data_IF_527776960843
#
_entry.id   IF_527776960843
#
_cell.length_a   1.000
_cell.length_b   1.000
_cell.length_c   1.000
_cell.angle_alpha   90.00
_cell.angle_beta   90.00
_cell.angle_gamma   90.00
#
_symmetry.space_group_name_H-M   'P 1'
#
loop_
_entity.id
_entity.type
_entity.pdbx_description
1 polymer ?
#
# COMPACT_ATOMS: atom_id res chain seq x y z
N UNK A 1 -14.12 -6.24 -63.30
CA UNK A 1 -14.52 -5.37 -61.73
C UNK A 1 -16.11 -4.97 -63.05
N UNK A 2 -17.10 -4.85 -62.09
CA UNK A 2 -18.03 -3.88 -62.09
C UNK A 2 -18.04 -2.71 -61.64
N UNK A 3 -18.23 -1.73 -62.32
CA UNK A 3 -17.41 -0.63 -61.91
C UNK A 3 -18.46 -0.28 -60.59
N UNK A 4 -17.98 0.54 -59.32
CA UNK A 4 -18.28 1.04 -58.15
C UNK A 4 -19.79 2.45 -58.25
N UNK A 5 -19.22 3.17 -59.74
CA UNK A 5 -20.28 4.13 -59.92
C UNK A 5 -21.29 3.75 -60.70
N UNK A 6 -21.80 2.18 -61.22
CA UNK A 6 -22.66 1.63 -61.75
C UNK A 6 -23.28 1.24 -60.73
N UNK A 7 -23.19 0.36 -59.83
CA UNK A 7 -23.51 -0.06 -58.36
C UNK A 7 -24.39 1.34 -57.76
N UNK A 8 -23.53 2.12 -57.51
CA UNK A 8 -23.72 4.00 -57.52
C UNK A 8 -24.94 3.78 -57.55
N UNK A 9 -25.28 4.36 -59.09
CA UNK A 9 -26.40 4.95 -60.01
C UNK A 9 -27.42 4.31 -60.24
N UNK A 10 -27.72 2.81 -59.96
CA UNK A 10 -28.30 1.82 -59.82
C UNK A 10 -29.27 1.95 -58.26
N UNK A 11 -28.01 1.90 -57.46
CA UNK A 11 -28.68 2.52 -55.81
C UNK A 11 -29.49 3.84 -55.87
N UNK A 12 -28.89 4.53 -56.58
CA UNK A 12 -29.88 6.28 -56.74
C UNK A 12 -30.97 6.35 -57.36
N UNK A 13 -31.15 5.24 -58.54
CA UNK A 13 -32.35 4.98 -59.07
C UNK A 13 -33.30 4.09 -58.57
N UNK A 14 -33.11 3.21 -57.94
CA UNK A 14 -33.44 2.76 -56.62
C UNK A 14 -34.24 2.99 -55.66
N UNK A 15 -34.38 4.51 -55.70
CA UNK A 15 -34.48 5.04 -54.87
C UNK A 15 -35.56 6.42 -55.15
N UNK A 16 -35.95 6.17 -56.21
CA UNK A 16 -37.03 6.88 -56.88
C UNK A 16 -36.84 8.74 -56.26
N UNK A 17 -35.27 9.10 -56.65
CA UNK A 17 -34.98 10.23 -56.55
C UNK A 17 -35.57 11.35 -57.36
N UNK A 18 -35.94 11.26 -58.69
CA UNK A 18 -36.95 11.67 -59.60
C UNK A 18 -38.03 12.78 -59.32
N UNK A 19 -38.37 12.25 -58.25
CA UNK A 19 -39.37 13.46 -57.57
C UNK A 19 -39.32 14.44 -56.40
N UNK A 20 -37.68 14.64 -56.55
CA UNK A 20 -37.24 15.59 -55.66
C UNK A 20 -37.79 17.19 -56.18
N UNK A 21 -38.26 18.04 -55.82
CA UNK A 21 -38.96 19.18 -56.34
C UNK A 21 -37.00 20.23 -56.74
N UNK A 22 -37.11 20.58 -57.37
CA UNK A 22 -35.96 21.48 -57.86
C UNK A 22 -35.38 22.46 -56.25
N UNK A 23 -34.72 22.60 -56.22
CA UNK A 23 -33.91 23.47 -55.12
C UNK A 23 -34.57 24.79 -55.42
N UNK A 24 -34.90 25.02 -56.39
CA UNK A 24 -35.27 26.38 -56.79
C UNK A 24 -37.01 26.44 -56.75
N UNK A 25 -37.97 25.05 -56.32
CA UNK A 25 -39.23 25.15 -55.79
C UNK A 25 -39.13 25.13 -54.55
N UNK A 26 -38.32 24.32 -53.67
CA UNK A 26 -38.16 24.74 -52.49
C UNK A 26 -38.28 26.14 -51.68
N UNK A 27 -37.24 26.48 -52.14
CA UNK A 27 -36.61 28.29 -51.74
C UNK A 27 -37.93 29.04 -52.43
N UNK A 28 -38.85 28.79 -53.20
CA UNK A 28 -39.90 29.86 -53.94
C UNK A 28 -40.94 29.47 -53.25
N UNK A 29 -41.18 27.55 -52.71
CA UNK A 29 -42.97 27.70 -51.87
C UNK A 29 -42.33 27.11 -50.43
N UNK A 30 -41.55 28.47 -50.16
CA UNK A 30 -41.29 27.97 -48.52
C UNK A 30 -41.56 29.22 -47.74
N UNK A 31 -43.14 29.02 -47.04
CA UNK A 31 -43.37 29.82 -46.19
C UNK A 31 -42.90 30.74 -45.23
N UNK A 32 -43.27 31.59 -44.76
CA UNK A 32 -42.24 32.27 -43.54
C UNK A 32 -41.98 31.08 -42.31
N UNK A 33 -43.29 30.81 -42.44
CA UNK A 33 -43.56 29.58 -41.07
C UNK A 33 -42.55 28.52 -41.09
N UNK A 34 -42.37 27.66 -43.01
CA UNK A 34 -41.25 27.01 -43.02
C UNK A 34 -39.89 27.68 -42.48
N UNK A 35 -40.00 28.70 -42.49
CA UNK A 35 -38.18 29.24 -42.23
C UNK A 35 -38.09 29.03 -41.16
N UNK A 36 -38.56 29.63 -40.14
CA UNK A 36 -39.07 29.82 -39.02
C UNK A 36 -38.86 28.49 -38.28
N UNK A 37 -39.25 27.34 -38.71
CA UNK A 37 -38.82 25.99 -38.41
C UNK A 37 -37.85 25.36 -38.44
N UNK A 38 -37.40 25.80 -40.02
CA UNK A 38 -35.78 25.02 -39.91
C UNK A 38 -34.97 26.21 -39.11
N UNK A 39 -35.11 27.24 -38.96
CA UNK A 39 -34.35 27.78 -37.94
C UNK A 39 -34.85 27.24 -36.32
N UNK A 40 -35.54 26.91 -35.90
CA UNK A 40 -35.72 26.01 -34.85
C UNK A 40 -34.87 24.65 -34.79
N UNK A 41 -35.21 23.97 -36.10
CA UNK A 41 -34.56 22.79 -35.83
C UNK A 41 -32.93 23.34 -35.51
N UNK A 42 -32.51 24.41 -36.74
CA UNK A 42 -30.95 24.48 -36.66
C UNK A 42 -30.57 25.09 -35.07
N UNK A 43 -31.56 25.69 -34.57
CA UNK A 43 -30.87 25.86 -33.24
C UNK A 43 -31.08 24.99 -32.25
N UNK A 44 -32.17 24.04 -32.44
CA UNK A 44 -32.17 23.08 -31.51
C UNK A 44 -30.77 21.60 -31.64
N UNK A 45 -30.35 21.69 -33.15
CA UNK A 45 -29.58 20.89 -33.48
C UNK A 45 -28.25 21.78 -33.10
N UNK A 46 -27.61 23.11 -32.74
CA UNK A 46 -26.77 23.78 -32.35
C UNK A 46 -26.48 23.71 -30.48
N UNK A 47 -27.91 23.72 -30.04
CA UNK A 47 -28.56 23.65 -29.05
C UNK A 47 -27.80 22.27 -28.43
N UNK A 48 -28.20 20.96 -29.31
CA UNK A 48 -27.79 19.62 -28.88
C UNK A 48 -26.58 19.31 -29.05
N UNK A 49 -25.63 19.65 -29.86
CA UNK A 49 -24.12 19.88 -30.01
C UNK A 49 -23.87 20.86 -28.57
N UNK A 50 -24.09 21.66 -28.44
CA UNK A 50 -23.56 22.44 -27.19
C UNK A 50 -23.84 22.24 -26.06
N UNK A 51 -25.05 21.28 -25.80
CA UNK A 51 -25.27 20.12 -24.66
C UNK A 51 -24.26 19.50 -24.59
N UNK A 52 -24.09 18.33 -26.36
CA UNK A 52 -23.29 17.37 -26.20
C UNK A 52 -21.72 18.23 -25.66
N UNK A 53 -21.54 18.60 -26.15
CA UNK A 53 -19.64 19.41 -26.24
C UNK A 53 -19.84 20.02 -24.28
N UNK A 54 -20.61 20.63 -23.80
CA UNK A 54 -20.68 20.98 -22.72
C UNK A 54 -21.01 20.32 -21.39
N UNK A 55 -22.03 19.32 -21.84
CA UNK A 55 -21.99 18.48 -21.07
C UNK A 55 -20.88 16.98 -20.98
N UNK A 56 -20.40 17.04 -21.65
CA UNK A 56 -19.31 15.76 -21.83
C UNK A 56 -18.31 16.44 -20.70
N UNK A 57 -17.88 17.88 -20.48
CA UNK A 57 -17.10 18.18 -19.59
C UNK A 57 -17.43 17.97 -17.72
N UNK A 58 -19.02 17.44 -17.55
CA UNK A 58 -19.94 17.64 -16.90
C UNK A 58 -19.92 16.12 -15.89
N UNK A 59 -19.76 15.42 -17.01
CA UNK A 59 -20.45 13.58 -16.30
C UNK A 59 -19.28 12.98 -16.52
N UNK A 60 -18.18 13.09 -15.98
CA UNK A 60 -17.46 12.38 -15.05
C UNK A 60 -17.58 11.79 -13.62
N UNK A 61 -18.74 11.38 -13.34
CA UNK A 61 -19.11 10.78 -12.26
C UNK A 61 -19.86 9.59 -11.89
N UNK A 62 -19.80 8.75 -13.15
CA UNK A 62 -20.13 7.60 -13.64
C UNK A 62 -18.78 6.50 -13.64
N UNK A 63 -17.69 6.95 -13.74
CA UNK A 63 -16.80 5.99 -13.63
C UNK A 63 -16.71 4.83 -11.75
N UNK A 64 -17.36 5.73 -10.95
CA UNK A 64 -17.27 4.74 -9.66
C UNK A 64 -17.77 3.53 -9.51
N UNK A 65 -18.27 2.75 -10.30
CA UNK A 65 -19.18 1.75 -9.83
C UNK A 65 -18.62 0.67 -10.02
N UNK A 66 -17.17 0.46 -11.10
CA UNK A 66 -16.88 -1.02 -11.48
C UNK A 66 -15.40 -0.93 -11.47
N UNK A 67 -15.00 0.37 -10.43
CA UNK A 67 -13.45 -0.10 -10.78
C UNK A 67 -12.81 -1.24 -9.70
N UNK A 68 -12.60 -2.52 -9.68
CA UNK A 68 -11.90 -3.70 -9.60
C UNK A 68 -10.79 -2.84 -8.49
N UNK A 69 -10.16 -3.44 -6.99
CA UNK A 69 -9.60 -2.68 -6.70
C UNK A 69 -8.02 -2.36 -7.08
N UNK A 70 -8.06 -3.06 -7.91
CA UNK A 70 -6.65 -2.94 -8.51
C UNK A 70 -6.18 -2.31 -9.94
N UNK A 71 -7.70 -1.34 -10.20
CA UNK A 71 -7.94 -0.28 -11.24
C UNK A 71 -7.35 0.78 -10.40
N UNK A 72 -8.05 0.63 -9.43
CA UNK A 72 -8.17 1.53 -8.68
C UNK A 72 -7.04 1.92 -7.69
N UNK A 73 -6.44 0.97 -7.59
CA UNK A 73 -5.02 1.25 -7.09
C UNK A 73 -3.51 1.80 -8.29
N UNK A 74 -3.94 1.33 -9.23
CA UNK A 74 -3.21 1.41 -10.10
C UNK A 74 -3.24 3.16 -10.64
N UNK A 75 -4.35 3.45 -10.67
CA UNK A 75 -5.10 5.16 -10.80
C UNK A 75 -4.09 6.13 -9.34
N UNK A 76 -4.45 5.30 -8.07
CA UNK A 76 -3.99 6.12 -6.84
C UNK A 76 -2.29 6.31 -7.12
N UNK A 77 -1.69 5.24 -7.89
CA UNK A 77 -0.50 5.14 -7.93
C UNK A 77 0.26 5.53 -8.78
N UNK A 78 -0.74 6.69 -9.78
CA UNK A 78 -0.40 7.74 -10.88
C UNK A 78 -0.63 9.14 -9.52
N UNK A 79 -1.87 8.88 -9.25
CA UNK A 79 -2.13 10.61 -8.70
C UNK A 79 -3.19 10.07 -7.34
N UNK A 80 -2.38 10.32 -6.09
CA UNK A 80 -2.89 9.74 -4.59
C UNK A 80 -4.08 10.49 -4.26
N UNK A 81 -4.03 12.14 -5.00
CA UNK A 81 -5.22 13.27 -4.29
C UNK A 81 -6.33 13.19 -5.16
N UNK A 82 -6.30 12.22 -6.21
CA UNK A 82 -7.64 12.05 -6.87
C UNK A 82 -8.99 11.97 -6.18
N UNK A 83 -8.85 10.95 -4.54
CA UNK A 83 -9.90 10.36 -3.73
C UNK A 83 -9.16 10.94 -2.40
N UNK A 84 -10.72 10.87 -1.76
CA UNK A 84 -10.20 11.33 -0.01
C UNK A 84 -9.50 10.22 0.71
N UNK A 85 -8.73 10.19 1.57
CA UNK A 85 -8.34 9.39 2.16
C UNK A 85 -9.06 8.66 2.77
N UNK A 86 -10.28 8.57 2.99
CA UNK A 86 -11.17 7.96 3.77
C UNK A 86 -12.00 7.01 2.87
N UNK A 87 -12.05 7.76 1.83
CA UNK A 87 -12.76 6.60 0.80
C UNK A 87 -11.67 5.93 0.11
N UNK A 88 -10.47 5.88 0.01
CA UNK A 88 -9.82 4.85 -0.47
C UNK A 88 -9.52 4.02 0.24
N UNK A 89 -9.51 3.53 2.16
CA UNK A 89 -9.91 2.71 2.97
C UNK A 89 -11.21 2.16 2.53
N UNK A 90 -12.22 2.72 2.16
CA UNK A 90 -13.62 2.13 2.34
C UNK A 90 -13.20 1.24 0.95
N UNK A 91 -13.54 1.44 -0.72
CA UNK A 91 -13.35 1.09 -1.35
C UNK A 91 -12.05 -0.26 -2.06
N UNK A 92 -10.87 0.50 -1.59
CA UNK A 92 -9.52 -0.24 -2.03
C UNK A 92 -9.52 -1.72 -0.93
N UNK A 93 -10.22 -1.23 0.16
CA UNK A 93 -9.77 -2.32 1.43
C UNK A 93 -8.10 -2.04 1.79
N UNK A 94 -7.93 -2.75 2.95
CA UNK A 94 -6.84 -2.69 3.68
C UNK A 94 -5.32 -2.99 2.99
N UNK A 95 -5.78 -4.42 2.28
CA UNK A 95 -4.09 -5.45 1.65
C UNK A 95 -4.31 -4.47 0.86
N UNK A 96 -4.88 -3.58 -0.38
CA UNK A 96 -4.10 -2.74 -1.34
C UNK A 96 -4.11 -1.24 -0.91
N UNK A 97 -4.49 -1.08 0.37
CA UNK A 97 -4.08 0.23 0.98
C UNK A 97 -2.46 0.72 1.52
N UNK A 98 -2.43 -0.52 1.22
CA UNK A 98 -0.86 -0.74 2.27
C UNK A 98 0.00 -0.83 1.02
N UNK A 99 -0.40 -1.48 -0.09
CA UNK A 99 0.18 -1.38 -1.45
C UNK A 99 0.35 0.10 -2.01
N UNK A 100 -0.86 0.84 -1.75
CA UNK A 100 -0.59 1.99 -1.91
C UNK A 100 0.70 2.73 -1.41
N UNK A 101 0.77 3.10 -0.45
CA UNK A 101 1.20 3.38 0.95
C UNK A 101 2.83 2.96 0.59
N UNK A 102 3.26 1.40 0.43
CA UNK A 102 4.27 1.25 -0.13
C UNK A 102 5.40 1.78 -1.19
N UNK A 103 3.76 1.54 -2.02
CA UNK A 103 4.42 2.45 -3.57
C UNK A 103 4.76 3.97 -3.36
N UNK A 104 3.58 4.51 -2.66
CA UNK A 104 3.86 6.03 -2.66
C UNK A 104 5.66 6.11 -1.72
N UNK A 105 5.84 5.43 -0.74
CA UNK A 105 6.80 5.72 0.19
C UNK A 105 8.02 5.37 -1.16
N UNK A 106 8.27 4.78 -1.98
CA UNK A 106 9.31 4.59 -2.92
C UNK A 106 9.85 5.83 -4.00
N UNK A 107 8.72 6.27 -4.33
CA UNK A 107 9.14 7.99 -5.37
C UNK A 107 9.60 8.69 -5.03
N UNK A 108 10.64 8.99 -4.81
CA UNK A 108 11.35 10.38 -4.52
C UNK A 108 11.49 11.38 -5.17
N UNK A 109 10.62 11.49 -6.12
CA UNK A 109 10.37 13.43 -6.87
C UNK A 109 9.83 14.19 -5.66
N UNK A 110 10.20 15.46 -6.43
CA UNK A 110 9.93 16.35 -5.41
C UNK A 110 7.85 16.79 -5.42
N UNK A 111 7.34 16.70 -6.15
CA UNK A 111 5.93 16.80 -6.61
C UNK A 111 5.86 15.83 -6.25
N UNK A 112 6.07 14.37 -6.21
CA UNK A 112 5.32 13.12 -5.94
C UNK A 112 4.99 13.46 -3.95
N UNK A 113 6.08 13.52 -3.49
CA UNK A 113 6.39 13.49 -1.96
C UNK A 113 5.07 14.76 -1.57
N UNK A 114 5.27 15.97 -2.08
CA UNK A 114 3.80 16.79 -1.63
C UNK A 114 2.64 16.82 -1.81
N UNK A 115 2.31 15.93 -2.84
CA UNK A 115 0.31 15.52 -3.40
C UNK A 115 0.42 14.11 -2.27
N UNK A 116 1.84 13.27 -2.10
CA UNK A 116 2.00 12.35 -1.01
C UNK A 116 1.91 12.62 0.31
N UNK A 117 2.95 13.24 0.55
CA UNK A 117 3.03 13.33 2.71
C UNK A 117 1.28 13.47 2.84
N UNK A 118 0.48 14.47 2.70
CA UNK A 118 -0.78 14.92 3.18
C UNK A 118 -1.96 13.96 3.11
N UNK A 119 -1.96 12.99 1.92
CA UNK A 119 -2.50 11.82 1.94
C UNK A 119 -2.37 10.76 2.57
N UNK A 120 -0.52 10.47 3.07
CA UNK A 120 -0.21 9.55 3.61
C UNK A 120 -0.55 10.04 5.06
N UNK A 121 -0.59 11.13 5.31
CA UNK A 121 -0.62 11.55 6.93
C UNK A 121 -1.63 10.88 7.57
N UNK A 122 -2.98 11.57 6.22
CA UNK A 122 -4.56 11.19 6.47
C UNK A 122 -5.04 9.91 6.74
N UNK A 123 -4.42 9.14 5.78
CA UNK A 123 -4.07 7.77 5.64
C UNK A 123 -3.84 6.66 6.77
N UNK A 124 -3.11 6.95 7.38
CA UNK A 124 -2.34 6.41 8.67
C UNK A 124 -3.05 6.75 9.26
N UNK A 125 -3.20 8.50 9.88
CA UNK A 125 -4.24 8.64 11.31
C UNK A 125 -5.83 7.89 11.58
N UNK A 126 -6.50 7.65 9.52
CA UNK A 126 -7.74 6.56 9.49
C UNK A 126 -7.71 5.30 10.38
N UNK A 127 -6.70 5.06 9.81
CA UNK A 127 -6.09 3.05 9.97
C UNK A 127 -5.70 2.91 11.33
N UNK A 128 -5.26 4.11 11.96
CA UNK A 128 -5.09 4.05 13.34
C UNK A 128 -6.02 4.32 14.14
N UNK A 129 -6.99 5.27 13.98
CA UNK A 129 -8.34 5.15 14.24
C UNK A 129 -8.96 4.27 14.63
N UNK A 130 -9.18 3.13 13.51
CA UNK A 130 -9.87 1.97 13.86
C UNK A 130 -9.33 0.85 14.28
N UNK A 131 -8.61 0.88 14.78
CA UNK A 131 -7.73 0.07 16.14
C UNK A 131 -7.40 -0.91 14.95
N UNK A 132 -6.89 -1.26 14.01
CA UNK A 132 -6.51 -2.34 12.79
C UNK A 132 -5.19 -2.31 13.11
N UNK A 133 -4.38 -1.52 13.17
CA UNK A 133 -2.90 -1.40 12.81
C UNK A 133 -2.33 -0.61 13.56
N UNK A 134 -1.70 -0.69 14.82
CA UNK A 134 -0.90 -0.03 15.55
C UNK A 134 0.75 -0.38 15.49
N UNK A 135 0.83 -1.84 15.67
CA UNK A 135 1.98 -2.15 15.25
C UNK A 135 2.08 -3.63 14.02
N UNK A 136 1.16 -3.65 13.87
CA UNK A 136 1.04 -5.22 13.22
C UNK A 136 1.33 -5.54 11.42
N UNK A 137 1.26 -4.51 11.05
CA UNK A 137 1.38 -4.54 9.29
C UNK A 137 2.33 -3.53 8.90
N UNK A 138 3.06 -2.43 9.53
CA UNK A 138 4.56 -1.85 9.35
C UNK A 138 5.62 -2.80 9.38
N UNK A 139 5.55 -3.33 10.40
CA UNK A 139 6.93 -4.53 10.35
C UNK A 139 6.66 -5.85 10.18
N UNK A 140 5.88 -6.10 9.15
CA UNK A 140 5.61 -7.38 8.48
C UNK A 140 6.26 -7.17 7.19
N UNK A 141 6.16 -5.94 6.58
CA UNK A 141 7.18 -5.77 5.32
C UNK A 141 8.41 -5.29 5.12
N UNK A 142 8.99 -4.78 6.31
CA UNK A 142 10.23 -3.96 6.38
C UNK A 142 11.62 -5.24 6.28
N UNK A 143 11.45 -6.54 7.17
CA UNK A 143 12.57 -7.59 6.85
C UNK A 143 12.34 -8.80 6.32
N UNK A 144 12.10 -8.35 4.75
CA UNK A 144 12.72 -9.20 3.64
C UNK A 144 14.18 -9.13 3.69
N UNK A 145 15.04 -10.36 4.21
CA UNK A 145 16.41 -10.12 4.04
C UNK A 145 16.67 -10.12 2.60
N UNK A 146 17.80 -9.08 2.27
CA UNK A 146 18.56 -9.22 0.75
C UNK A 146 18.94 -9.75 0.16
N UNK A 147 19.86 -10.70 1.31
CA UNK A 147 20.16 -12.43 0.94
C UNK A 147 19.43 -13.71 0.91
N UNK A 148 18.94 -13.99 -0.48
CA UNK A 148 18.35 -15.77 -0.32
C UNK A 148 18.59 -16.35 0.54
N UNK A 149 20.28 -16.72 0.85
CA UNK A 149 21.11 -17.30 1.52
C UNK A 149 20.96 -17.51 2.84
N UNK A 150 20.71 -16.46 3.24
CA UNK A 150 20.76 -16.46 4.95
C UNK A 150 19.95 -17.09 5.40
N UNK A 151 20.43 -18.02 6.41
CA UNK A 151 19.45 -18.94 7.50
C UNK A 151 18.12 -18.37 7.88
N UNK A 152 16.83 -18.68 7.99
CA UNK A 152 15.53 -18.30 8.56
C UNK A 152 15.79 -17.93 9.79
N UNK A 153 16.79 -18.55 10.97
CA UNK A 153 16.54 -18.33 12.44
C UNK A 153 17.57 -16.82 12.18
N UNK A 154 18.50 -16.78 11.22
CA UNK A 154 19.17 -15.50 12.05
C UNK A 154 18.44 -14.04 11.13
N UNK A 155 17.44 -14.22 10.21
CA UNK A 155 16.77 -13.32 9.85
C UNK A 155 15.76 -13.37 10.95
N UNK A 156 15.25 -14.41 11.73
CA UNK A 156 13.94 -13.99 12.51
C UNK A 156 14.89 -12.80 13.63
N UNK A 157 15.85 -13.87 13.83
CA UNK A 157 16.30 -12.95 15.03
C UNK A 157 16.80 -11.34 14.96
N UNK A 158 17.46 -11.15 13.81
CA UNK A 158 17.76 -9.90 13.04
C UNK A 158 15.94 -8.94 13.01
N UNK A 159 15.12 -9.54 12.62
CA UNK A 159 14.09 -8.66 12.48
C UNK A 159 13.33 -8.28 13.70
N UNK A 160 13.53 -9.06 14.88
CA UNK A 160 13.17 -8.78 16.07
C UNK A 160 13.88 -7.54 16.90
N UNK A 161 15.34 -7.82 17.09
CA UNK A 161 16.56 -6.98 17.31
C UNK A 161 16.18 -5.41 16.80
N UNK A 162 16.07 -5.52 15.17
CA UNK A 162 15.54 -4.05 14.52
C UNK A 162 14.32 -3.09 14.65
N UNK A 163 13.43 -4.29 15.24
CA UNK A 163 12.29 -3.93 15.51
C UNK A 163 12.07 -3.28 16.92
N UNK A 164 12.89 -3.67 17.98
CA UNK A 164 12.83 -2.96 19.10
C UNK A 164 14.20 -2.15 19.18
N UNK A 165 14.90 -2.10 18.80
CA UNK A 165 16.00 -1.05 19.20
C UNK A 165 16.82 0.07 17.71
N UNK A 166 15.76 -0.59 16.81
CA UNK A 166 16.10 0.29 15.32
C UNK A 166 17.18 0.08 14.38
N UNK A 167 17.69 0.45 13.81
CA UNK A 167 18.96 -0.84 12.53
C UNK A 167 20.03 -0.66 12.96
N UNK A 168 20.42 0.13 13.92
CA UNK A 168 21.82 0.50 15.02
C UNK A 168 21.92 -0.74 15.83
N UNK A 169 20.52 -1.33 15.92
CA UNK A 169 20.76 -2.85 17.17
C UNK A 169 21.61 -2.69 18.15
N UNK A 170 21.07 -1.16 18.91
CA UNK A 170 22.11 -0.88 20.25
C UNK A 170 21.13 -0.48 20.98
N UNK A 171 22.00 -0.89 22.06
CA UNK A 171 21.35 -0.03 23.41
C UNK A 171 22.36 0.12 24.26
N UNK A 172 21.83 2.16 24.36
CA UNK A 172 23.19 2.69 25.80
C UNK A 172 23.45 1.53 26.78
N UNK A 173 24.88 1.77 26.93
CA UNK A 173 25.60 0.76 28.37
C UNK A 173 24.61 1.53 29.32
N UNK A 174 25.20 0.51 30.67
CA UNK A 174 25.33 0.79 31.68
C UNK A 174 25.67 2.49 32.52
N UNK A 175 25.42 3.32 33.72
CA UNK A 175 25.74 3.92 34.01
C UNK A 175 27.53 3.87 34.15
N UNK A 176 27.71 2.95 35.04
CA UNK A 176 29.14 1.64 34.54
C UNK A 176 30.07 1.88 33.51
N UNK A 177 29.25 2.32 32.40
CA UNK A 177 29.56 2.21 31.13
C UNK A 177 29.99 0.90 30.31
N UNK A 178 29.30 0.20 31.20
CA UNK A 178 29.45 -1.83 31.07
C UNK A 178 28.35 -1.63 29.40
N UNK A 179 28.94 -2.95 28.37
CA UNK A 179 28.40 -2.35 27.20
C UNK A 179 27.01 -3.51 27.47
N UNK A 180 25.96 -2.97 26.61
CA UNK A 180 24.58 -3.98 26.35
C UNK A 180 25.62 -5.42 26.04
N UNK A 181 24.56 -6.76 26.42
CA UNK A 181 24.53 -8.16 25.91
C UNK A 181 23.31 -7.95 25.56
N UNK A 182 23.60 -8.81 24.47
CA UNK A 182 22.60 -9.65 23.26
C UNK A 182 22.68 -11.17 23.61
N UNK A 183 21.91 -12.07 23.88
CA UNK A 183 21.74 -13.16 24.58
C UNK A 183 20.25 -14.31 24.26
N UNK A 184 21.24 -14.73 23.00
CA UNK A 184 20.48 -15.29 22.36
C UNK A 184 20.54 -16.89 22.64
N UNK A 185 19.55 -17.72 23.01
CA UNK A 185 19.14 -18.86 23.25
C UNK A 185 18.49 -19.71 22.21
N UNK A 186 19.31 -20.56 21.42
CA UNK A 186 18.99 -21.18 20.38
C UNK A 186 19.26 -22.74 20.95
N UNK A 187 18.73 -23.13 19.40
CA UNK A 187 17.88 -24.63 19.30
C UNK A 187 19.92 -25.02 19.32
N UNK A 188 20.15 -26.57 19.43
CA UNK A 188 21.44 -27.30 19.13
C UNK A 188 21.84 -27.01 17.70
N UNK A 189 20.73 -27.11 16.84
CA UNK A 189 20.40 -26.98 15.29
C UNK A 189 20.54 -26.03 14.24
N UNK A 190 20.71 -24.64 14.97
CA UNK A 190 21.03 -23.33 14.71
C UNK A 190 21.86 -23.06 14.41
N UNK A 191 22.06 -21.97 13.44
CA UNK A 191 23.27 -21.40 12.90
C UNK A 191 23.29 -20.08 13.77
N UNK A 192 24.74 -20.28 14.27
CA UNK A 192 24.80 -19.14 14.76
C UNK A 192 25.32 -17.98 13.90
N UNK A 193 25.72 -16.85 14.46
CA UNK A 193 25.72 -15.87 13.09
C UNK A 193 25.50 -14.39 13.51
N UNK A 194 26.69 -13.55 12.37
CA UNK A 194 26.03 -12.07 12.81
C UNK A 194 24.56 -11.42 12.90
N UNK A 195 24.13 -10.83 13.77
CA UNK A 195 22.86 -10.50 13.98
C UNK A 195 23.03 -9.14 13.93
N UNK A 196 24.06 -8.48 13.80
CA UNK A 196 24.49 -6.85 13.51
C UNK A 196 24.21 -5.97 14.83
N UNK A 197 24.37 -6.59 15.73
CA UNK A 197 23.62 -6.07 16.84
C UNK A 197 25.87 -5.31 17.21
N UNK A 198 25.35 -3.83 18.12
CA UNK A 198 26.45 -2.78 18.55
C UNK A 198 26.38 -3.52 19.91
N UNK A 199 27.18 -4.35 20.18
CA UNK A 199 27.78 -4.72 21.70
C UNK A 199 28.37 -6.28 21.78
N UNK A 200 28.21 -7.15 23.06
CA UNK A 200 28.50 -8.53 23.22
C UNK A 200 27.14 -9.17 22.82
N UNK A 201 27.33 -10.16 21.92
CA UNK A 201 26.79 -11.50 21.32
C UNK A 201 27.39 -12.85 21.79
N UNK A 202 26.14 -13.42 22.74
CA UNK A 202 26.57 -14.63 23.55
C UNK A 202 25.70 -15.54 23.14
N UNK A 203 25.54 -16.83 22.18
CA UNK A 203 24.71 -17.89 21.72
C UNK A 203 24.93 -18.62 23.22
N UNK A 204 24.09 -19.40 23.20
CA UNK A 204 23.50 -20.17 24.24
C UNK A 204 22.51 -21.46 24.33
N UNK A 205 23.24 -22.85 24.72
CA UNK A 205 22.25 -23.65 24.49
C UNK A 205 21.07 -23.44 25.64
N UNK A 206 20.04 -24.00 25.19
CA UNK A 206 18.53 -23.91 25.39
C UNK A 206 18.88 -24.27 27.84
N UNK A 207 19.35 -24.69 27.86
CA UNK A 207 19.45 -25.27 29.62
C UNK A 207 21.18 -24.76 30.28
N UNK A 208 21.41 -24.05 29.39
CA UNK A 208 23.18 -23.51 29.67
C UNK A 208 22.83 -22.35 30.93
N UNK A 209 23.27 -22.76 31.66
CA UNK A 209 23.46 -21.14 32.65
C UNK A 209 24.04 -20.04 31.93
N UNK A 210 22.83 -18.98 32.30
CA UNK A 210 23.53 -17.18 31.63
C UNK A 210 25.08 -17.01 32.57
N UNK A 211 25.75 -16.32 31.98
CA UNK A 211 26.99 -15.63 32.72
C UNK A 211 25.60 -14.27 33.37
N UNK A 212 26.66 -14.01 34.90
CA UNK A 212 25.92 -12.89 35.32
C UNK A 212 25.80 -11.72 34.45
N UNK A 213 24.98 -10.67 34.08
CA UNK A 213 24.61 -9.63 33.34
C UNK A 213 24.98 -8.15 34.23
N UNK A 214 26.39 -7.99 33.37
CA UNK A 214 27.49 -6.74 33.85
C UNK A 214 26.09 -5.45 33.52
N UNK A 215 25.68 -5.34 32.55
CA UNK A 215 25.06 -4.51 31.74
C UNK A 215 23.74 -5.03 31.40
N UNK A 216 23.03 -3.92 30.41
CA UNK A 216 21.91 -3.68 29.58
C UNK A 216 21.69 -5.10 29.14
N UNK A 217 21.08 -6.00 29.06
CA UNK A 217 20.79 -6.96 28.24
C UNK A 217 19.59 -7.26 27.98
N UNK A 218 19.58 -7.91 26.30
CA UNK A 218 18.34 -8.39 25.48
C UNK A 218 18.69 -9.73 25.62
N UNK A 219 17.60 -10.40 25.78
CA UNK A 219 17.25 -11.97 25.54
C UNK A 219 16.33 -12.30 24.44
N UNK A 220 16.75 -13.21 24.22
CA UNK A 220 16.03 -13.77 23.19
C UNK A 220 15.91 -15.63 23.17
N UNK A 221 14.83 -15.97 23.21
CA UNK A 221 14.39 -17.71 23.49
C UNK A 221 14.52 -17.99 22.62
N UNK A 222 14.34 -19.47 21.92
CA UNK A 222 14.23 -20.57 21.91
C UNK A 222 13.06 -19.96 20.95
N UNK A 223 13.79 -20.36 19.25
CA UNK A 223 12.59 -19.72 18.27
C UNK A 223 11.39 -21.59 18.04
N UNK A 224 10.47 -21.19 18.63
CA UNK A 224 9.29 -22.46 18.86
C UNK A 224 8.76 -22.17 17.56
N UNK A 225 8.75 -23.58 16.92
CA UNK A 225 8.62 -23.52 15.46
C UNK A 225 7.26 -24.83 15.96
N UNK A 226 6.08 -23.69 14.88
CA UNK A 226 4.77 -24.42 15.17
C UNK A 226 4.38 -25.74 14.17
N UNK A 227 5.23 -24.76 12.59
CA UNK A 227 5.07 -24.99 11.29
C UNK A 227 6.59 -24.63 10.35
N UNK A 228 6.52 -25.05 9.45
CA UNK A 228 7.18 -24.54 8.57
C UNK A 228 7.14 -23.08 7.99
N UNK A 229 6.11 -22.52 8.27
CA UNK A 229 5.34 -20.94 8.04
C UNK A 229 5.21 -20.17 9.36
N UNK A 230 4.96 -20.93 10.31
CA UNK A 230 4.15 -20.36 11.72
C UNK A 230 5.88 -20.81 13.07
N UNK A 231 6.20 -19.62 13.70
CA UNK A 231 6.75 -19.49 14.44
C UNK A 231 6.75 -18.41 15.32
N UNK A 232 7.04 -18.92 16.97
CA UNK A 232 7.07 -17.89 18.00
C UNK A 232 8.44 -17.36 18.22
N UNK A 233 8.85 -16.29 18.19
CA UNK A 233 9.47 -15.87 19.48
C UNK A 233 9.63 -14.71 20.42
N UNK A 234 10.14 -15.13 21.70
CA UNK A 234 10.09 -14.38 22.66
C UNK A 234 11.66 -13.38 22.84
N UNK A 235 11.08 -12.27 23.35
CA UNK A 235 12.32 -11.28 24.06
C UNK A 235 12.16 -10.45 25.09
N UNK A 236 13.00 -10.50 25.71
CA UNK A 236 13.13 -10.04 27.08
C UNK A 236 14.58 -8.56 27.01
N UNK A 237 13.93 -7.42 27.43
CA UNK A 237 14.91 -6.44 27.32
C UNK A 237 14.95 -5.85 28.62
N UNK A 238 15.92 -5.75 29.38
CA UNK A 238 16.38 -5.30 30.35
C UNK A 238 17.22 -4.22 30.67
N UNK A 239 17.31 -2.83 30.68
CA UNK A 239 17.83 -1.60 30.44
C UNK A 239 19.04 -1.61 31.59
N UNK A 240 18.44 -2.25 32.68
CA UNK A 240 19.53 -2.45 33.98
C UNK A 240 18.87 -3.65 34.59
N UNK A 241 20.14 -4.33 34.70
CA UNK A 241 19.79 -6.16 35.63
C UNK A 241 19.22 -5.79 37.01
N UNK A 242 19.01 -4.86 37.87
CA UNK A 242 19.07 -4.57 39.27
C UNK A 242 17.82 -3.37 39.71
N UNK A 243 17.49 -2.65 38.73
CA UNK A 243 16.68 -0.96 38.85
C UNK A 243 16.02 -0.39 37.52
N UNK A 244 15.30 -0.79 37.24
CA UNK A 244 14.61 0.04 36.64
C UNK A 244 13.09 -0.71 35.50
N UNK A 245 13.10 0.09 34.41
CA UNK A 245 11.95 -0.92 33.45
C UNK A 245 12.44 -1.63 32.56
N UNK A 246 11.87 -2.95 32.24
CA UNK A 246 11.96 -3.68 31.27
C UNK A 246 10.94 -3.99 30.12
N UNK A 247 10.89 -4.63 29.00
CA UNK A 247 10.01 -4.95 28.02
C UNK A 247 10.79 -6.64 27.52
N UNK A 248 8.87 -7.20 27.65
CA UNK A 248 8.83 -8.75 27.07
C UNK A 248 7.99 -8.50 26.01
N UNK A 249 8.44 -8.75 24.92
CA UNK A 249 7.53 -9.17 23.45
C UNK A 249 7.56 -10.71 23.30
N UNK A 250 6.20 -10.88 22.51
CA UNK A 250 6.22 -12.44 21.79
C UNK A 250 5.22 -11.60 20.59
N UNK A 251 6.51 -12.57 19.52
CA UNK A 251 6.32 -12.42 18.30
C UNK A 251 6.48 -13.45 17.25
N UNK A 252 5.04 -13.40 16.32
CA UNK A 252 4.69 -14.63 15.69
C UNK A 252 5.33 -13.84 13.91
N UNK A 253 5.77 -15.57 13.56
CA UNK A 253 6.00 -15.25 12.17
C UNK A 253 4.17 -16.09 11.09
N UNK A 254 3.77 -15.08 10.98
CA UNK A 254 2.27 -15.64 9.87
C UNK A 254 2.87 -15.38 8.04
N UNK A 255 2.90 -16.52 7.56
CA UNK A 255 3.34 -16.68 6.70
C UNK A 255 4.50 -16.18 6.20
N UNK A 256 4.66 -15.48 5.53
CA UNK A 256 5.46 -14.10 5.10
C UNK A 256 6.39 -13.01 6.08
N UNK A 257 6.00 -12.95 7.17
CA UNK A 257 5.27 -11.85 7.86
C UNK A 257 5.80 -12.03 9.41
N UNK A 258 6.04 -11.08 10.62
CA UNK A 258 6.69 -11.13 11.75
C UNK A 258 5.68 -9.66 12.40
N UNK A 259 5.17 -10.52 13.48
CA UNK A 259 3.86 -9.39 14.24
C UNK A 259 4.39 -9.48 15.37
N UNK A 260 4.34 -8.42 16.53
CA UNK A 260 4.21 -8.68 17.80
C UNK A 260 2.81 -8.66 17.70
N UNK A 261 2.16 -9.55 19.08
CA UNK A 261 1.38 -10.75 19.35
C UNK A 261 1.11 -9.62 20.80
N UNK A 262 2.03 -9.78 21.57
CA UNK A 262 1.99 -9.22 22.91
C UNK A 262 3.42 -8.35 22.88
N UNK A 263 3.03 -7.41 24.08
CA UNK A 263 3.89 -6.61 24.54
C UNK A 263 3.81 -6.22 25.90
N UNK A 264 4.34 -6.62 27.08
CA UNK A 264 4.52 -6.00 28.54
C UNK A 264 5.45 -5.29 28.70
N UNK A 265 4.92 -4.57 29.79
CA UNK A 265 6.46 -3.68 30.38
C UNK A 265 6.80 -4.21 31.98
N UNK A 266 7.42 -4.42 32.22
CA UNK A 266 8.24 -5.21 33.41
C UNK A 266 9.37 -4.03 34.26
N UNK A 267 8.32 -3.50 35.69
CA UNK A 267 8.95 -2.77 36.27
C UNK A 267 9.58 -3.80 37.51
N UNK A 268 10.88 -3.68 37.42
CA UNK A 268 12.12 -4.35 38.50
C UNK A 268 11.79 -3.43 39.67
N UNK A 269 11.46 -3.69 40.55
CA UNK A 269 11.33 -2.76 42.10
C UNK A 269 12.54 -3.33 42.92
#
# INVERSE_FOLDING_TARGET
MPDLFELVQQLLQRWELDQFPSLSRILAAMDPVAWTLIGLLAAAIVLGIFFTLSTRRSFLATDEIESTPEILLARLKQDPTRMSPLSIISRLGAEATLELLEYGDQIRTKEWRYRWSAVREELLRLLSQQNAFGPTYALARYYRSADPQEPDTIRIRRTVLIHKLGQLRYLEPNPDGKPAQLRIRCHPAEVEGDLGFEGETLWLMPDEPAPPAEGPIIEMEPIDFHTLQDAELRIHIRRTPTVGGGFRLVLRKRRKMWIVVDEEVEWVS
#
